data_IF_298970410923
#
_entry.id   IF_298970410923
#
_cell.length_a   1.000
_cell.length_b   1.000
_cell.length_c   1.000
_cell.angle_alpha   90.00
_cell.angle_beta   90.00
_cell.angle_gamma   90.00
#
_symmetry.space_group_name_H-M   'P 1'
#
loop_
_entity.id
_entity.type
_entity.pdbx_description
1 polymer ?
#
# COMPACT_ATOMS: atom_id res chain seq x y z
N UNK A 1 -15.38 -11.50 12.22
CA UNK A 1 -14.13 -11.11 12.32
C UNK A 1 -13.87 -9.43 11.96
N UNK A 2 -13.46 -8.62 13.09
CA UNK A 2 -12.88 -7.87 12.55
C UNK A 2 -11.85 -7.39 11.39
N UNK A 3 -11.92 -6.41 10.12
CA UNK A 3 -11.07 -6.47 9.29
C UNK A 3 -9.84 -6.15 9.84
N UNK A 4 -9.64 -5.47 10.55
CA UNK A 4 -8.34 -5.16 11.46
C UNK A 4 -7.44 -6.24 12.11
N UNK A 5 -8.79 -7.39 12.74
CA UNK A 5 -8.04 -8.34 13.52
C UNK A 5 -7.64 -9.74 11.94
N UNK A 6 -8.25 -9.48 10.76
CA UNK A 6 -7.83 -10.24 9.33
C UNK A 6 -6.17 -9.91 9.05
N UNK A 7 -6.30 -8.29 9.07
CA UNK A 7 -4.89 -7.81 8.59
C UNK A 7 -4.40 -7.99 9.67
N UNK A 8 -4.35 -8.04 10.99
CA UNK A 8 -2.90 -8.45 11.64
C UNK A 8 -2.73 -9.66 12.22
N UNK A 9 -3.24 -11.06 11.65
CA UNK A 9 -3.17 -11.99 11.43
C UNK A 9 -2.23 -12.30 10.80
N UNK A 10 -2.44 -11.84 9.33
CA UNK A 10 -1.68 -11.83 8.03
C UNK A 10 -0.35 -10.94 8.22
N UNK A 11 -0.29 -10.04 9.24
CA UNK A 11 1.03 -9.16 9.54
C UNK A 11 1.91 -10.51 10.08
N UNK A 12 1.12 -10.95 11.19
CA UNK A 12 1.73 -12.03 12.16
C UNK A 12 2.54 -13.19 11.63
N UNK A 13 1.84 -13.46 10.58
CA UNK A 13 2.32 -14.49 10.07
C UNK A 13 3.90 -14.72 9.27
N UNK A 14 4.35 -15.85 9.76
CA UNK A 14 6.02 -15.58 9.11
C UNK A 14 6.40 -16.79 8.17
N UNK A 15 6.15 -16.07 6.54
CA UNK A 15 6.27 -16.46 5.61
C UNK A 15 7.66 -17.19 5.32
N UNK A 16 8.97 -16.65 5.99
CA UNK A 16 9.77 -17.65 6.12
C UNK A 16 9.26 -19.35 6.47
N UNK A 17 8.73 -19.47 7.99
CA UNK A 17 8.46 -20.54 8.61
C UNK A 17 7.45 -21.38 7.77
N UNK A 18 6.73 -21.02 6.89
CA UNK A 18 5.80 -21.26 6.03
C UNK A 18 6.45 -21.72 4.80
N UNK A 19 7.37 -21.31 4.31
CA UNK A 19 8.42 -21.63 3.22
C UNK A 19 8.84 -22.60 3.21
N UNK A 20 10.09 -22.72 4.46
CA UNK A 20 11.02 -24.09 5.21
C UNK A 20 10.12 -25.23 5.01
N UNK A 21 8.45 -24.79 5.45
CA UNK A 21 7.86 -25.83 5.79
C UNK A 21 7.43 -26.66 4.23
N UNK A 22 7.69 -25.98 3.53
CA UNK A 22 6.39 -26.44 2.09
C UNK A 22 6.85 -26.78 1.29
N UNK A 23 6.00 -28.12 0.90
CA UNK A 23 6.79 -29.15 -0.01
C UNK A 23 7.03 -28.00 -1.95
N UNK A 24 5.93 -27.29 -1.98
CA UNK A 24 5.71 -26.33 -3.09
C UNK A 24 6.13 -24.87 -2.83
N UNK A 25 7.49 -24.44 -2.52
CA UNK A 25 7.55 -22.88 -1.77
C UNK A 25 6.95 -21.75 -2.61
N UNK A 26 6.89 -22.41 -4.31
CA UNK A 26 6.20 -21.09 -5.23
C UNK A 26 5.18 -21.22 -5.48
N UNK A 27 4.41 -22.18 -4.72
CA UNK A 27 2.86 -22.23 -5.03
C UNK A 27 2.38 -21.42 -3.70
N UNK A 28 3.46 -21.96 -2.40
CA UNK A 28 2.52 -21.28 -1.27
C UNK A 28 3.00 -20.14 -1.36
N UNK A 29 3.87 -19.30 -1.90
CA UNK A 29 3.97 -17.75 -1.93
C UNK A 29 2.49 -17.05 -2.50
N UNK A 30 2.67 -17.89 -3.99
CA UNK A 30 1.84 -17.32 -4.86
C UNK A 30 0.15 -17.27 -4.26
N UNK A 31 -0.25 -18.40 -3.75
CA UNK A 31 -1.37 -18.13 -2.79
C UNK A 31 -1.53 -17.52 -2.47
N UNK A 32 -0.66 -17.17 -0.81
CA UNK A 32 -0.22 -16.25 0.07
C UNK A 32 -0.15 -15.51 -0.47
N UNK A 33 0.32 -14.29 -1.25
CA UNK A 33 0.10 -13.48 -2.05
C UNK A 33 -0.79 -13.24 -2.96
N UNK A 34 -1.97 -13.73 -3.28
CA UNK A 34 -3.18 -13.84 -3.99
C UNK A 34 -4.26 -13.80 -2.65
N UNK A 35 -4.20 -13.81 -1.84
CA UNK A 35 -5.10 -14.08 0.11
C UNK A 35 -4.56 -12.74 0.59
N UNK A 36 -3.36 -12.17 0.68
CA UNK A 36 -3.07 -10.89 1.18
C UNK A 36 -3.87 -9.39 -0.17
N UNK A 37 -3.51 -10.00 -1.02
CA UNK A 37 -3.86 -9.03 -2.38
C UNK A 37 -5.26 -8.51 -1.59
N UNK A 38 -5.99 -10.00 -2.03
CA UNK A 38 -7.54 -10.01 -1.58
C UNK A 38 -8.06 -9.55 -0.62
N UNK A 39 -7.57 -9.38 0.46
CA UNK A 39 -7.57 -8.80 1.77
C UNK A 39 -7.24 -7.67 2.21
N UNK A 40 -6.12 -7.14 1.34
CA UNK A 40 -6.03 -5.35 1.15
C UNK A 40 -7.15 -5.05 0.04
N UNK A 41 -7.76 -5.54 -0.92
CA UNK A 41 -8.42 -4.65 -1.38
C UNK A 41 -9.95 -4.68 -0.79
N UNK A 42 -10.68 -5.70 0.29
CA UNK A 42 -11.34 -5.95 0.91
C UNK A 42 -11.25 -4.36 2.28
N UNK A 43 -10.03 -4.20 2.83
CA UNK A 43 -9.27 -3.68 3.65
C UNK A 43 -9.51 -2.23 3.30
N UNK A 44 -8.97 -1.69 1.62
CA UNK A 44 -9.07 -0.58 1.07
C UNK A 44 -10.46 0.04 1.02
N UNK A 45 -11.55 -1.31 0.91
CA UNK A 45 -12.67 -0.49 0.59
C UNK A 45 -13.51 -0.10 1.85
N UNK A 46 -13.48 -0.93 3.34
CA UNK A 46 -13.80 -0.61 4.24
C UNK A 46 -13.44 0.49 4.89
N UNK A 47 -11.95 1.05 5.06
CA UNK A 47 -11.38 2.27 4.98
C UNK A 47 -11.57 3.36 4.08
N UNK A 48 -12.29 3.09 3.31
CA UNK A 48 -13.36 3.98 2.00
C UNK A 48 -14.61 4.68 3.25
N UNK A 49 -15.18 3.60 3.53
CA UNK A 49 -16.43 3.30 4.13
C UNK A 49 -16.32 4.70 5.19
N UNK A 50 -15.21 3.56 6.07
CA UNK A 50 -14.77 4.40 7.81
C UNK A 50 -14.47 5.69 7.43
N UNK A 51 -14.09 6.47 5.96
CA UNK A 51 -13.42 7.61 5.95
C UNK A 51 -14.84 8.38 5.81
N UNK A 52 -15.63 7.75 4.96
CA UNK A 52 -16.70 8.35 4.96
C UNK A 52 -17.85 9.13 5.66
N UNK A 53 -17.95 7.90 6.76
CA UNK A 53 -18.69 8.16 7.92
C UNK A 53 -17.98 9.14 8.87
N UNK A 54 -16.76 9.32 9.17
CA UNK A 54 -16.11 10.67 9.52
C UNK A 54 -16.23 11.68 8.81
N UNK A 55 -16.14 11.95 7.36
CA UNK A 55 -16.45 13.16 7.40
C UNK A 55 -18.03 13.51 7.29
N UNK A 56 -18.80 12.39 7.24
CA UNK A 56 -20.61 12.90 7.71
C UNK A 56 -20.41 13.42 9.13
N UNK A 57 -19.99 12.53 10.34
CA UNK A 57 -19.91 12.96 11.74
C UNK A 57 -18.81 14.69 11.85
N UNK A 58 -18.20 14.31 11.46
CA UNK A 58 -17.57 16.27 11.22
C UNK A 58 -18.66 16.88 10.42
N UNK A 59 -18.85 16.86 9.70
CA UNK A 59 -19.69 17.50 8.81
C UNK A 59 -20.98 18.30 9.96
N UNK A 60 -21.94 17.00 10.91
CA UNK A 60 -22.61 17.36 11.65
C UNK A 60 -22.28 17.89 12.89
N UNK A 61 -20.90 17.89 13.14
CA UNK A 61 -20.32 18.60 14.08
C UNK A 61 -20.16 20.04 13.99
N UNK A 62 -19.47 20.10 12.67
CA UNK A 62 -19.76 21.63 12.39
C UNK A 62 -20.74 22.24 11.98
N UNK A 63 -21.66 21.60 11.27
CA UNK A 63 -23.29 22.29 11.40
C UNK A 63 -23.85 22.74 12.84
N UNK A 64 -24.29 22.01 13.49
CA UNK A 64 -24.37 21.82 15.18
C UNK A 64 -23.43 23.49 15.87
N UNK A 65 -22.53 23.21 15.42
CA UNK A 65 -21.21 24.00 16.14
C UNK A 65 -21.35 25.67 15.48
N UNK A 66 -22.10 25.83 14.55
CA UNK A 66 -22.43 27.27 13.49
C UNK A 66 -23.85 27.16 14.27
N UNK A 67 -24.73 26.32 14.36
CA UNK A 67 -25.89 26.43 15.09
C UNK A 67 -25.97 27.22 16.68
N UNK A 68 -25.01 26.51 17.52
CA UNK A 68 -24.85 27.09 18.54
C UNK A 68 -24.17 28.26 18.71
N UNK A 69 -23.66 28.64 17.14
CA UNK A 69 -22.69 29.78 17.75
C UNK A 69 -23.77 30.93 17.46
N UNK A 70 -24.51 30.90 16.07
CA UNK A 70 -25.57 31.58 15.84
C UNK A 70 -26.48 31.62 16.74
N UNK A 71 -27.16 30.87 17.72
CA UNK A 71 -27.98 31.17 18.96
C UNK A 71 -27.32 31.88 20.18
N UNK A 72 -26.05 32.15 20.04
CA UNK A 72 -25.14 32.43 20.57
C UNK A 72 -24.92 34.55 20.51
N UNK A 73 -24.99 34.63 19.08
CA UNK A 73 -25.38 35.64 18.50
C UNK A 73 -26.34 36.53 18.69
N UNK A 74 -27.52 35.87 18.51
CA UNK A 74 -29.08 35.88 18.61
C UNK A 74 -29.20 36.59 20.12
N UNK A 75 -28.58 35.59 21.49
CA UNK A 75 -28.79 36.00 22.49
C UNK A 75 -28.38 37.32 23.23
N UNK A 76 -27.01 37.28 22.45
CA UNK A 76 -26.57 38.65 22.77
C UNK A 76 -27.00 40.55 22.14
N UNK A 77 -27.52 39.84 21.14
CA UNK A 77 -28.39 40.73 20.39
C UNK A 77 -29.34 40.90 21.34
N UNK A 78 -30.30 40.37 21.53
CA UNK A 78 -31.91 40.17 22.60
C UNK A 78 -31.04 40.93 24.18
N UNK A 79 -29.80 40.80 24.71
CA UNK A 79 -29.42 41.05 25.42
C UNK A 79 -29.15 42.64 25.55
N UNK A 80 -28.31 43.16 24.43
CA UNK A 80 -28.38 44.53 23.90
C UNK A 80 -29.85 45.20 24.29
N UNK A 81 -30.94 45.21 23.82
CA UNK A 81 -31.81 45.73 23.43
C UNK A 81 -33.05 45.23 24.44
N UNK A 82 -32.58 44.88 25.53
CA UNK A 82 -33.22 45.01 27.26
C UNK A 82 -34.40 43.42 27.02
N UNK A 83 -34.22 42.97 25.86
CA UNK A 83 -35.45 41.76 25.82
C UNK A 83 -34.31 40.52 26.40
N UNK A 84 -34.67 40.23 27.95
CA UNK A 84 -34.11 38.63 28.89
C UNK A 84 -34.72 38.26 28.49
N UNK A 85 -36.09 37.92 28.36
CA UNK A 85 -36.67 36.94 27.55
C UNK A 85 -36.34 36.06 26.25
N UNK A 86 -36.45 36.62 25.66
CA UNK A 86 -35.91 36.32 24.62
C UNK A 86 -34.32 35.81 24.53
N UNK A 87 -33.73 36.29 25.21
CA UNK A 87 -31.88 36.22 25.74
C UNK A 87 -31.99 34.87 26.05
N UNK A 88 -33.24 34.49 27.17
CA UNK A 88 -33.27 33.39 27.74
C UNK A 88 -33.34 32.13 27.20
N UNK A 89 -34.58 32.24 25.70
CA UNK A 89 -34.80 31.49 24.50
C UNK A 89 -33.95 30.88 23.69
N UNK A 90 -33.34 32.18 23.54
CA UNK A 90 -32.05 31.83 22.35
C UNK A 90 -30.99 30.75 23.01
N UNK A 91 -30.24 31.41 24.74
CA UNK A 91 -29.82 30.21 25.63
C UNK A 91 -30.29 29.05 25.57
N UNK A 92 -31.53 28.69 25.58
CA UNK A 92 -31.61 27.45 25.93
C UNK A 92 -31.91 26.15 24.40
N UNK A 93 -31.96 27.01 23.41
CA UNK A 93 -31.74 27.00 21.77
C UNK A 93 -30.50 26.19 22.22
N UNK A 94 -29.29 27.58 22.52
CA UNK A 94 -28.11 26.99 22.12
C UNK A 94 -27.73 25.65 22.63
N UNK A 95 -28.40 26.03 23.88
CA UNK A 95 -27.48 24.82 24.80
C UNK A 95 -27.60 23.49 24.44
N UNK A 96 -29.02 23.80 23.78
CA UNK A 96 -29.55 22.37 22.64
C UNK A 96 -28.63 22.10 21.92
N UNK A 97 -28.42 22.96 21.16
CA UNK A 97 -27.54 22.54 20.00
C UNK A 97 -25.56 22.20 20.18
N UNK A 98 -25.87 22.64 21.52
CA UNK A 98 -24.10 22.68 22.21
C UNK A 98 -24.28 20.99 22.28
N UNK A 99 -25.28 20.28 23.00
CA UNK A 99 -25.29 19.27 23.51
C UNK A 99 -24.94 18.26 22.46
N UNK A 100 -25.83 18.65 21.18
CA UNK A 100 -25.06 17.41 19.67
C UNK A 100 -23.86 18.18 19.07
N UNK A 101 -23.31 19.18 19.57
CA UNK A 101 -22.03 19.16 19.22
C UNK A 101 -21.23 18.13 20.30
N UNK A 102 -21.13 18.16 21.18
CA UNK A 102 -20.65 17.67 22.20
C UNK A 102 -20.78 16.42 21.94
N UNK A 103 -21.96 15.29 21.79
CA UNK A 103 -21.89 14.37 21.48
C UNK A 103 -21.45 14.22 19.53
N UNK A 104 -21.26 14.64 18.84
CA UNK A 104 -21.27 14.40 17.17
C UNK A 104 -19.29 14.49 17.48
N UNK A 105 -19.04 15.19 18.19
CA UNK A 105 -17.46 15.44 18.42
C UNK A 105 -17.24 14.62 18.91
N UNK A 106 -17.61 13.93 19.99
CA UNK A 106 -17.02 12.44 20.45
C UNK A 106 -17.02 11.38 19.79
N UNK A 107 -18.16 11.23 19.25
CA UNK A 107 -18.09 10.22 18.00
C UNK A 107 -17.13 10.48 16.83
N UNK A 108 -17.10 11.62 16.25
CA UNK A 108 -15.86 12.15 14.96
C UNK A 108 -14.58 11.64 15.63
N UNK A 109 -14.27 12.00 17.00
CA UNK A 109 -13.20 11.53 17.69
C UNK A 109 -12.64 10.49 17.50
N UNK A 110 -13.96 9.36 18.33
CA UNK A 110 -13.26 7.99 17.99
C UNK A 110 -13.29 7.25 16.48
N UNK A 111 -14.15 8.06 15.65
CA UNK A 111 -14.33 7.84 14.11
C UNK A 111 -12.86 7.93 13.14
N UNK A 112 -12.27 9.17 13.81
CA UNK A 112 -10.80 9.78 13.52
C UNK A 112 -9.73 8.89 14.03
N UNK A 113 -10.03 8.07 14.91
CA UNK A 113 -9.09 7.04 15.89
C UNK A 113 -8.75 5.74 14.98
N UNK A 114 -10.12 5.73 14.68
CA UNK A 114 -10.52 3.89 13.84
C UNK A 114 -9.92 4.26 12.58
N UNK A 115 -10.57 5.33 11.60
CA UNK A 115 -9.69 5.47 10.20
C UNK A 115 -8.38 5.44 10.37
N UNK A 116 -7.58 6.01 11.23
CA UNK A 116 -6.28 6.61 11.50
C UNK A 116 -5.56 4.70 11.74
N UNK A 117 -6.08 4.13 12.71
CA UNK A 117 -5.44 2.24 12.97
C UNK A 117 -5.77 1.94 11.52
N UNK A 118 -7.09 2.25 10.78
CA UNK A 118 -6.94 1.40 9.49
C UNK A 118 -6.12 1.64 8.26
N UNK A 119 -5.57 2.92 8.44
CA UNK A 119 -4.53 3.44 7.64
C UNK A 119 -3.36 2.96 7.81
N UNK A 120 -2.90 3.07 9.03
CA UNK A 120 -1.52 2.23 9.64
C UNK A 120 -1.63 0.83 9.13
N UNK A 121 -2.58 0.53 9.26
CA UNK A 121 -2.55 -1.51 8.72
C UNK A 121 -2.36 -1.83 7.46
N UNK A 122 -3.56 -0.54 6.85
CA UNK A 122 -3.19 -0.69 4.96
C UNK A 122 -1.73 -0.91 4.63
N UNK A 123 -1.40 0.52 5.17
CA UNK A 123 0.50 0.78 4.75
C UNK A 123 1.16 -0.43 5.46
N UNK A 124 1.57 -0.97 6.62
CA UNK A 124 1.86 -2.59 7.02
C UNK A 124 1.82 -3.18 5.94
N UNK A 125 0.13 -3.86 5.24
CA UNK A 125 -0.03 -5.35 4.57
C UNK A 125 0.54 -4.77 3.43
N UNK A 126 0.58 -3.59 2.73
CA UNK A 126 0.65 -3.31 1.46
C UNK A 126 2.71 -3.38 1.72
N UNK A 127 3.58 -3.31 2.31
CA UNK A 127 4.54 -2.96 2.62
C UNK A 127 5.50 -4.45 2.63
N UNK A 128 4.09 -5.34 3.69
CA UNK A 128 4.25 -6.86 4.05
C UNK A 128 4.00 -7.89 2.22
N UNK A 129 3.09 -7.45 1.51
CA UNK A 129 3.05 -7.62 0.20
C UNK A 129 4.48 -7.34 -0.42
N UNK A 130 5.04 -6.22 -0.19
CA UNK A 130 6.47 -6.35 -1.48
C UNK A 130 7.64 -6.80 -0.62
N UNK A 131 6.83 -7.01 0.33
CA UNK A 131 8.43 -8.24 0.88
C UNK A 131 8.14 -9.78 0.63
N UNK A 132 6.83 -9.82 1.00
CA UNK A 132 6.10 -11.54 -0.14
C UNK A 132 6.94 -11.44 -1.52
N UNK A 133 6.47 -10.56 -2.24
CA UNK A 133 6.56 -10.05 -3.41
C UNK A 133 8.12 -10.69 -3.80
N UNK A 134 9.19 -9.75 -2.90
CA UNK A 134 10.80 -10.34 -2.92
C UNK A 134 11.23 -11.59 -2.84
N UNK A 135 10.52 -11.58 -1.70
CA UNK A 135 10.83 -13.39 -1.49
C UNK A 135 9.99 -14.07 -2.66
N UNK A 136 9.17 -13.96 -3.43
CA UNK A 136 8.89 -15.00 -4.24
C UNK A 136 9.92 -15.14 -5.30
N UNK A 137 10.81 -13.26 -5.76
CA UNK A 137 11.32 -13.50 -6.91
C UNK A 137 12.41 -14.20 -6.33
N UNK A 138 13.10 -14.04 -5.41
CA UNK A 138 14.46 -15.21 -5.00
C UNK A 138 13.91 -16.16 -5.07
N UNK A 139 12.83 -17.22 -4.49
CA UNK A 139 12.72 -18.20 -4.74
C UNK A 139 12.33 -18.96 -6.22
N UNK A 140 11.63 -17.93 -6.96
CA UNK A 140 12.01 -18.27 -8.64
C UNK A 140 13.42 -18.60 -8.89
N UNK A 141 14.07 -17.35 -8.75
CA UNK A 141 15.33 -17.18 -9.14
C UNK A 141 16.50 -18.65 -8.62
N UNK A 142 16.21 -18.70 -7.25
CA UNK A 142 17.17 -19.71 -6.85
C UNK A 142 16.87 -21.35 -7.69
N UNK A 143 15.00 -21.71 -7.58
CA UNK A 143 14.46 -23.02 -8.90
C UNK A 143 15.00 -23.03 -10.10
N UNK A 144 15.17 -21.46 -10.91
CA UNK A 144 15.75 -21.88 -12.02
C UNK A 144 17.22 -22.18 -11.90
N UNK A 145 18.15 -21.76 -11.13
CA UNK A 145 19.43 -22.26 -10.77
C UNK A 145 19.78 -23.44 -10.75
N UNK A 146 18.80 -23.98 -9.54
CA UNK A 146 18.57 -25.60 -9.42
C UNK A 146 18.38 -26.27 -10.61
N UNK A 147 17.53 -26.17 -11.21
CA UNK A 147 16.91 -27.06 -12.26
C UNK A 147 18.30 -26.57 -13.58
N UNK A 148 19.11 -25.71 -13.74
CA UNK A 148 20.29 -25.44 -14.65
C UNK A 148 21.21 -26.19 -13.97
N UNK A 149 21.73 -26.36 -12.61
CA UNK A 149 22.57 -27.10 -12.12
C UNK A 149 22.56 -28.08 -12.51
N UNK A 150 20.81 -28.97 -12.06
CA UNK A 150 20.62 -30.08 -12.48
C UNK A 150 21.36 -30.80 -13.75
N UNK A 151 20.47 -29.81 -14.85
CA UNK A 151 20.41 -29.91 -16.45
C UNK A 151 21.83 -29.85 -17.02
N UNK A 152 22.94 -29.13 -16.54
CA UNK A 152 24.35 -28.93 -16.30
C UNK A 152 25.33 -30.92 -16.16
N UNK A 153 24.47 -31.69 -14.46
CA UNK A 153 25.11 -32.26 -14.48
C UNK A 153 24.69 -33.26 -14.94
N UNK A 154 23.13 -34.00 -15.36
CA UNK A 154 22.79 -34.60 -15.96
C UNK A 154 23.63 -34.88 -17.76
N UNK A 155 23.99 -33.86 -18.21
CA UNK A 155 24.37 -33.74 -19.35
C UNK A 155 25.77 -33.98 -19.25
N UNK A 156 26.44 -33.92 -18.18
CA UNK A 156 27.63 -34.33 -17.65
C UNK A 156 27.81 -36.09 -17.66
N UNK A 157 26.91 -36.31 -17.05
CA UNK A 157 26.41 -37.85 -16.98
C UNK A 157 26.53 -38.71 -17.59
N UNK A 158 25.77 -38.03 -19.16
CA UNK A 158 25.49 -38.75 -19.93
C UNK A 158 26.96 -38.64 -21.18
N UNK A 159 27.59 -37.92 -21.09
CA UNK A 159 28.87 -37.67 -21.73
C UNK A 159 29.92 -39.19 -20.93
N UNK A 160 29.93 -39.04 -20.05
CA UNK A 160 30.52 -40.41 -19.61
C UNK A 160 30.14 -41.93 -20.31
N UNK A 161 28.98 -41.69 -20.33
CA UNK A 161 28.45 -42.68 -21.06
C UNK A 161 28.42 -43.58 -22.86
N UNK A 162 29.33 -42.19 -23.25
CA UNK A 162 29.03 -42.45 -24.95
C UNK A 162 30.62 -41.95 -25.40
N UNK A 163 31.10 -42.40 -26.15
CA UNK A 163 32.14 -42.21 -26.99
C UNK A 163 33.07 -40.75 -27.51
N UNK A 164 33.36 -40.09 -26.86
CA UNK A 164 33.81 -38.20 -26.66
C UNK A 164 33.95 -37.35 -27.41
N UNK A 165 33.97 -38.16 -28.85
CA UNK A 165 34.20 -37.18 -29.90
C UNK A 165 33.11 -36.39 -30.95
N UNK A 166 32.31 -36.51 -31.27
CA UNK A 166 30.79 -35.93 -31.46
C UNK A 166 29.86 -35.11 -30.98
N UNK A 167 30.02 -35.77 -29.65
CA UNK A 167 29.02 -35.32 -28.87
C UNK A 167 29.48 -33.75 -27.44
N UNK A 168 30.30 -34.02 -27.72
CA UNK A 168 31.28 -32.70 -27.26
C UNK A 168 30.95 -31.75 -27.93
N UNK A 169 31.47 -31.17 -29.31
CA UNK A 169 31.29 -29.81 -30.21
C UNK A 169 30.15 -29.74 -30.48
N UNK A 170 28.73 -30.94 -30.30
CA UNK A 170 27.17 -30.10 -29.89
C UNK A 170 27.27 -29.81 -28.62
N UNK A 171 27.42 -30.51 -27.36
CA UNK A 171 27.54 -30.04 -26.20
C UNK A 171 27.99 -28.66 -25.90
N UNK A 172 29.19 -28.31 -25.98
CA UNK A 172 29.64 -26.92 -26.43
C UNK A 172 29.06 -25.77 -26.97
N UNK A 173 28.39 -25.87 -28.48
CA UNK A 173 27.33 -25.64 -28.75
C UNK A 173 26.38 -24.91 -28.22
N UNK A 174 25.43 -26.05 -27.67
CA UNK A 174 24.35 -25.82 -26.67
C UNK A 174 24.41 -25.11 -25.33
N UNK A 175 26.00 -24.84 -24.99
CA UNK A 175 26.28 -24.42 -23.64
C UNK A 175 26.40 -22.76 -24.05
N UNK A 176 26.97 -22.85 -24.80
CA UNK A 176 27.08 -21.54 -25.35
C UNK A 176 26.24 -20.87 -26.07
N UNK A 177 25.09 -21.62 -26.29
CA UNK A 177 23.68 -20.71 -26.78
C UNK A 177 22.87 -20.36 -25.44
N UNK A 178 22.89 -21.42 -24.91
CA UNK A 178 22.01 -20.94 -23.47
C UNK A 178 22.77 -20.10 -22.60
N UNK A 179 24.06 -19.64 -22.64
CA UNK A 179 25.16 -18.83 -21.86
C UNK A 179 24.63 -17.90 -22.83
N UNK A 180 24.63 -17.55 -24.03
CA UNK A 180 24.58 -16.28 -24.62
C UNK A 180 22.67 -15.75 -24.74
N UNK A 181 22.05 -16.59 -24.41
CA UNK A 181 20.32 -16.42 -24.32
C UNK A 181 20.23 -16.33 -22.52
N UNK A 182 21.01 -16.85 -21.57
CA UNK A 182 20.93 -15.87 -20.17
C UNK A 182 22.07 -14.97 -19.97
N UNK A 183 23.17 -14.67 -20.73
CA UNK A 183 23.44 -13.31 -20.55
C UNK A 183 22.62 -11.95 -21.42
N UNK A 184 22.03 -12.71 -22.72
CA UNK A 184 21.24 -11.39 -23.17
C UNK A 184 19.83 -11.10 -22.16
N UNK A 185 19.76 -12.06 -21.76
CA UNK A 185 18.50 -12.19 -20.31
C UNK A 185 19.19 -11.63 -19.51
N UNK A 186 19.92 -11.28 -18.95
CA UNK A 186 20.07 -10.53 -17.99
C UNK A 186 20.75 -9.12 -18.56
N UNK A 187 20.96 -8.63 -19.54
CA UNK A 187 21.33 -7.49 -20.52
C UNK A 187 19.83 -6.96 -20.90
N UNK A 188 18.93 -7.95 -20.85
CA UNK A 188 17.96 -6.87 -20.99
C UNK A 188 16.93 -6.23 -19.45
N UNK A 189 16.79 -7.03 -18.84
CA UNK A 189 16.79 -6.70 -17.37
C UNK A 189 17.55 -5.87 -16.75
N UNK A 190 18.81 -5.67 -17.11
CA UNK A 190 19.73 -4.32 -17.00
C UNK A 190 19.21 -3.62 -17.34
N UNK A 191 18.88 -3.36 -18.69
CA UNK A 191 18.39 -2.03 -19.72
C UNK A 191 16.94 -1.47 -19.09
N UNK A 192 16.47 -2.59 -18.41
CA UNK A 192 14.64 -2.31 -17.82
C UNK A 192 15.50 -0.92 -16.91
N UNK A 193 15.85 -1.52 -15.96
CA UNK A 193 16.27 -1.03 -15.09
C UNK A 193 17.14 0.61 -15.13
N UNK A 194 18.35 0.52 -15.68
CA UNK A 194 19.03 1.92 -16.45
C UNK A 194 17.57 2.27 -17.27
N UNK A 195 16.57 1.74 -18.27
CA UNK A 195 15.86 2.72 -18.68
C UNK A 195 14.87 3.84 -17.23
N UNK A 196 14.46 2.70 -16.36
CA UNK A 196 13.66 3.39 -15.66
C UNK A 196 14.56 4.22 -14.46
N UNK A 197 15.87 4.13 -14.06
CA UNK A 197 16.54 5.36 -13.86
C UNK A 197 16.81 6.43 -14.29
N UNK A 198 16.94 6.42 -16.14
CA UNK A 198 16.81 7.68 -16.55
C UNK A 198 15.52 8.59 -16.67
N UNK A 199 14.42 7.24 -16.40
CA UNK A 199 13.04 7.93 -16.81
C UNK A 199 12.58 9.04 -15.24
N UNK A 200 13.45 8.36 -14.62
CA UNK A 200 13.52 9.30 -12.78
C UNK A 200 14.14 10.32 -13.19
N UNK A 201 15.39 10.50 -13.79
CA UNK A 201 16.41 11.37 -13.27
C UNK A 201 15.51 12.54 -14.46
N UNK A 202 14.61 12.38 -15.64
CA UNK A 202 14.26 12.95 -16.56
C UNK A 202 12.90 13.55 -15.56
N UNK A 203 12.41 12.85 -14.83
CA UNK A 203 11.23 13.59 -13.88
C UNK A 203 11.35 14.66 -12.77
N UNK A 204 12.98 14.54 -12.37
CA UNK A 204 13.66 15.27 -11.24
C UNK A 204 13.79 16.38 -11.96
N UNK A 205 14.65 16.35 -13.35
CA UNK A 205 14.88 17.23 -14.22
C UNK A 205 13.85 18.37 -15.00
N UNK A 206 12.70 17.66 -14.79
CA UNK A 206 11.33 18.41 -15.54
C UNK A 206 10.84 19.07 -14.42
N UNK A 207 10.95 18.83 -13.42
CA UNK A 207 10.37 19.46 -11.99
C UNK A 207 11.01 20.58 -11.35
N UNK A 208 12.23 20.38 -11.72
CA UNK A 208 13.71 21.29 -11.41
C UNK A 208 13.44 22.57 -12.41
N UNK A 209 13.32 22.28 -13.80
CA UNK A 209 13.39 23.12 -14.85
C UNK A 209 11.63 23.86 -14.50
N UNK A 210 10.86 23.43 -14.04
CA UNK A 210 9.29 23.82 -13.86
C UNK A 210 9.38 24.66 -12.45
N UNK A 211 9.99 24.58 -11.61
CA UNK A 211 10.13 25.02 -10.36
C UNK A 211 11.01 26.55 -10.70
N UNK A 212 12.08 26.42 -11.76
CA UNK A 212 12.71 27.62 -12.09
C UNK A 212 12.42 28.20 -13.05
N UNK A 213 11.05 28.13 -13.92
CA UNK A 213 10.67 28.62 -14.87
C UNK A 213 9.13 29.42 -13.90
N UNK A 214 8.77 28.59 -13.03
CA UNK A 214 7.93 29.19 -12.06
C UNK A 214 8.68 30.63 -11.02
N UNK A 215 9.72 30.19 -10.53
CA UNK A 215 10.10 31.54 -10.05
C UNK A 215 10.66 32.65 -10.73
N UNK A 216 11.05 32.54 -12.23
CA UNK A 216 11.26 33.12 -13.10
C UNK A 216 10.01 34.46 -14.00
N UNK A 217 8.97 33.69 -13.94
CA UNK A 217 7.62 33.90 -14.29
C UNK A 217 6.70 34.89 -13.04
N UNK A 218 7.44 34.52 -11.03
CA UNK A 218 6.67 35.40 -10.49
C UNK A 218 5.53 34.87 -10.13
N UNK A 219 5.37 33.77 -10.03
CA UNK A 219 3.95 33.05 -9.41
C UNK A 219 4.52 31.51 -9.10
N UNK A 220 5.02 32.31 -7.68
CA UNK A 220 5.57 31.37 -5.84
C UNK A 220 4.33 30.82 -5.67
#
# INVERSE_FOLDING_TARGET
>A
MSILTRIRSLLSANINAMLDAAEDPEKMVDEYLRQMRAELSEARAATAMAMADETRLRSQYERNKSEADEWQRKAEIAVQRDQDDLAREALLRRANAQKLVDGYQAQWESQHDQVSELRMALSKLEAKIDEAEAKRDLILAKNRRAQTQEAITSALQSVQGHTADESLGRMEAQVDERLARADAMADLAGQDLDSRFSDLETEQQVESDLADLKSKMGKG
#
